data_IF_977981528195
#
_entry.id   IF_977981528195
#
_cell.length_a   1.000
_cell.length_b   1.000
_cell.length_c   1.000
_cell.angle_alpha   90.00
_cell.angle_beta   90.00
_cell.angle_gamma   90.00
#
_symmetry.space_group_name_H-M   'P 1'
#
loop_
_entity.id
_entity.type
_entity.pdbx_description
1 polymer ?
#
# COMPACT_ATOMS: atom_id res chain seq x y z
N UNK A 1 -5.34 28.64 -21.51
CA UNK A 1 -4.17 28.79 -20.35
C UNK A 1 -4.62 28.06 -19.09
N UNK A 2 -3.76 26.46 -18.71
CA UNK A 2 -4.14 25.82 -17.89
C UNK A 2 -4.31 26.79 -16.48
N UNK A 3 -5.38 26.65 -15.69
CA UNK A 3 -5.05 27.37 -14.47
C UNK A 3 -3.88 26.96 -13.46
N UNK A 4 -3.92 27.60 -12.24
CA UNK A 4 -2.58 27.19 -11.27
C UNK A 4 -3.20 25.87 -10.91
N UNK A 5 -4.78 25.98 -10.39
CA UNK A 5 -5.52 24.76 -9.98
C UNK A 5 -5.97 23.56 -11.09
N UNK A 6 -5.54 23.62 -12.38
CA UNK A 6 -5.63 22.51 -13.35
C UNK A 6 -4.36 22.24 -13.19
N UNK A 7 -3.43 22.52 -13.32
CA UNK A 7 -1.98 22.22 -13.25
C UNK A 7 -1.55 21.99 -12.12
N UNK A 8 -1.85 21.80 -10.49
CA UNK A 8 -2.12 21.15 -9.34
C UNK A 8 -2.29 20.04 -9.34
N UNK A 9 -3.99 20.08 -10.03
CA UNK A 9 -4.44 18.64 -10.14
C UNK A 9 -3.60 17.72 -11.32
N UNK A 10 -3.33 18.19 -12.31
CA UNK A 10 -2.39 17.32 -13.32
C UNK A 10 -1.00 16.88 -12.31
N UNK A 11 -0.61 17.69 -11.90
CA UNK A 11 0.98 17.31 -11.01
C UNK A 11 0.70 16.46 -10.44
N UNK A 12 -0.61 16.46 -9.41
CA UNK A 12 -1.04 15.42 -8.27
C UNK A 12 -1.32 14.18 -8.83
N UNK A 13 -1.75 14.06 -9.90
CA UNK A 13 -2.34 12.98 -10.50
C UNK A 13 -1.28 12.02 -10.83
N UNK A 14 -0.44 12.47 -11.53
CA UNK A 14 0.84 12.37 -11.88
C UNK A 14 1.90 11.74 -10.93
N UNK A 15 1.88 12.67 -9.79
CA UNK A 15 2.50 12.09 -8.79
C UNK A 15 2.30 10.93 -7.69
N UNK A 16 0.63 10.75 -7.69
CA UNK A 16 -0.30 9.88 -7.04
C UNK A 16 0.28 9.82 -5.81
N UNK A 17 0.58 10.68 -4.72
CA UNK A 17 1.17 10.92 -3.76
C UNK A 17 1.08 12.24 -3.28
N UNK A 18 0.42 12.71 -1.84
CA UNK A 18 0.75 14.30 -1.77
C UNK A 18 1.90 15.29 -1.26
N UNK A 19 1.60 16.35 -1.94
CA UNK A 19 2.89 17.09 -2.02
C UNK A 19 2.55 18.32 -1.61
N UNK A 20 3.78 19.32 -1.26
CA UNK A 20 4.07 20.35 -0.49
C UNK A 20 3.47 21.13 -1.97
N UNK A 21 3.06 22.45 -1.58
CA UNK A 21 2.28 23.31 -2.70
C UNK A 21 3.59 23.62 -3.56
N UNK A 22 4.67 24.43 -2.64
CA UNK A 22 6.07 24.75 -3.50
C UNK A 22 6.36 23.54 -5.00
N UNK A 23 6.61 22.58 -4.44
CA UNK A 23 6.89 20.97 -5.39
C UNK A 23 5.79 21.08 -6.44
N UNK A 24 4.68 21.27 -5.96
CA UNK A 24 3.78 21.14 -7.11
C UNK A 24 4.16 22.54 -8.02
N UNK A 25 4.39 23.61 -7.77
CA UNK A 25 4.98 24.54 -8.49
C UNK A 25 5.92 24.72 -9.40
N UNK A 26 7.05 23.96 -8.54
CA UNK A 26 8.33 23.70 -8.90
C UNK A 26 8.02 22.94 -10.61
N UNK A 27 7.00 21.81 -10.15
CA UNK A 27 6.66 20.44 -11.24
C UNK A 27 5.75 21.21 -12.07
N UNK A 28 5.14 21.90 -12.23
CA UNK A 28 4.17 22.37 -13.49
C UNK A 28 4.98 23.74 -14.21
N UNK A 29 5.83 24.10 -13.26
CA UNK A 29 6.85 25.25 -14.34
C UNK A 29 7.98 24.52 -15.10
N UNK A 30 8.46 23.28 -14.13
CA UNK A 30 9.32 22.48 -15.21
C UNK A 30 8.92 21.80 -16.26
N UNK A 31 7.43 21.29 -16.12
CA UNK A 31 6.82 20.64 -17.45
C UNK A 31 6.14 21.67 -18.07
N UNK A 32 5.97 23.27 -17.74
CA UNK A 32 5.24 23.98 -18.51
C UNK A 32 4.00 24.27 -18.75
N UNK A 33 3.53 23.60 -17.80
CA UNK A 33 1.83 23.75 -17.57
C UNK A 33 1.17 24.77 -17.16
N UNK A 34 2.15 25.90 -16.58
CA UNK A 34 1.56 27.03 -16.20
C UNK A 34 2.59 28.55 -16.61
N UNK A 35 2.23 29.04 -16.69
CA UNK A 35 2.74 30.40 -17.69
C UNK A 35 2.76 31.72 -16.29
N UNK A 36 4.06 31.80 -15.01
CA UNK A 36 2.98 32.60 -14.26
C UNK A 36 3.56 34.18 -14.43
N UNK A 37 2.72 34.61 -14.61
CA UNK A 37 2.47 36.31 -14.41
C UNK A 37 3.08 37.01 -13.04
N UNK A 38 3.70 36.85 -12.33
CA UNK A 38 4.82 37.17 -11.40
C UNK A 38 5.66 36.32 -10.58
N UNK A 39 6.33 37.01 -10.26
CA UNK A 39 7.92 36.48 -9.48
C UNK A 39 7.90 35.23 -8.15
N UNK A 40 6.60 35.21 -7.68
CA UNK A 40 6.49 33.89 -6.85
C UNK A 40 4.94 33.13 -6.96
N UNK A 41 5.71 31.96 -8.61
CA UNK A 41 4.06 30.88 -8.45
C UNK A 41 4.15 30.10 -7.01
N UNK A 42 4.99 29.69 -6.31
CA UNK A 42 4.89 28.96 -5.39
C UNK A 42 4.05 29.17 -4.69
N UNK A 43 4.00 30.82 -3.80
CA UNK A 43 3.21 31.18 -3.22
C UNK A 43 1.22 31.54 -3.83
N UNK A 44 1.38 31.97 -5.16
CA UNK A 44 0.47 31.83 -6.04
C UNK A 44 -0.26 30.10 -6.17
N UNK A 45 0.38 28.96 -6.24
CA UNK A 45 0.01 27.88 -5.77
C UNK A 45 -0.75 28.11 -4.57
N UNK A 46 -0.01 27.59 -3.41
CA UNK A 46 -0.39 28.01 -2.31
C UNK A 46 -1.47 28.66 -2.05
N UNK A 47 -1.34 29.74 -2.51
CA UNK A 47 -3.11 30.76 -2.02
C UNK A 47 -4.31 30.08 -2.61
N UNK A 48 -3.92 29.90 -4.14
CA UNK A 48 -4.89 29.32 -4.73
C UNK A 48 -5.24 27.98 -4.43
N UNK A 49 -4.54 27.08 -3.67
CA UNK A 49 -5.04 25.31 -3.12
C UNK A 49 -5.30 25.91 -1.66
N UNK A 50 -5.05 26.90 -1.51
CA UNK A 50 -5.54 26.82 0.42
C UNK A 50 -6.67 27.76 0.10
N UNK A 51 -7.47 28.50 -0.04
CA UNK A 51 -9.22 29.31 -0.76
C UNK A 51 -9.53 28.36 -1.72
N UNK A 52 -9.25 27.16 -2.43
CA UNK A 52 -10.01 26.21 -2.62
C UNK A 52 -10.64 24.85 -2.29
N UNK A 53 -9.87 24.51 -1.15
CA UNK A 53 -10.27 23.78 0.11
C UNK A 53 -10.85 24.02 0.70
N UNK A 54 -11.20 25.27 0.63
CA UNK A 54 -12.63 25.96 1.88
C UNK A 54 -13.92 25.84 1.10
N UNK A 55 -14.14 25.22 -0.13
CA UNK A 55 -14.88 25.30 -1.02
C UNK A 55 -15.54 23.84 -1.16
N UNK A 56 -16.88 23.39 -0.35
CA UNK A 56 -17.48 22.24 -0.67
C UNK A 56 -17.28 21.94 -1.86
N UNK A 57 -16.73 20.26 -2.08
CA UNK A 57 -16.34 19.31 -3.21
C UNK A 57 -15.30 20.29 -4.21
N UNK A 58 -14.50 20.44 -3.76
CA UNK A 58 -12.63 20.63 -3.40
C UNK A 58 -12.16 19.24 -4.28
N UNK A 59 -11.90 19.32 -5.43
CA UNK A 59 -11.01 18.55 -5.96
C UNK A 59 -9.50 18.08 -4.96
N UNK A 60 -9.01 19.16 -4.24
CA UNK A 60 -7.98 19.12 -3.31
C UNK A 60 -8.33 19.00 -2.03
N UNK A 61 -7.61 18.15 -0.98
CA UNK A 61 -7.44 18.15 0.31
C UNK A 61 -5.77 18.33 1.09
N UNK A 62 -6.23 19.39 1.87
CA UNK A 62 -4.94 19.46 2.76
C UNK A 62 -4.68 18.56 3.83
N UNK A 63 -3.23 18.20 3.66
CA UNK A 63 -2.80 17.04 4.22
C UNK A 63 -1.81 17.52 5.72
N UNK A 64 -1.78 18.97 5.99
CA UNK A 64 -1.17 19.19 7.13
C UNK A 64 0.18 20.18 6.74
N UNK A 65 0.80 21.05 7.30
CA UNK A 65 1.95 21.60 6.57
C UNK A 65 2.49 22.12 5.39
N UNK A 66 1.62 22.80 4.55
CA UNK A 66 1.63 22.93 3.00
C UNK A 66 1.75 21.96 2.18
N UNK A 67 0.98 20.31 2.83
CA UNK A 67 0.80 19.66 1.74
C UNK A 67 -0.48 19.20 1.14
N UNK A 68 -0.30 18.71 0.07
CA UNK A 68 -2.10 18.87 -1.02
C UNK A 68 -1.97 17.40 -1.64
N UNK A 69 -3.14 17.04 -1.34
CA UNK A 69 -3.65 15.52 -2.38
C UNK A 69 -4.77 15.84 -3.40
N UNK A 70 -5.08 14.78 -3.53
CA UNK A 70 -6.65 14.96 -4.31
C UNK A 70 -7.48 14.29 -3.07
N UNK A 71 -8.92 14.77 -3.51
CA UNK A 71 -10.29 14.69 -1.88
C UNK A 71 -10.41 12.98 -2.71
N UNK A 72 -10.44 12.66 -3.80
CA UNK A 72 -10.38 11.18 -4.01
C UNK A 72 -9.41 10.49 -3.42
N UNK A 73 -8.09 10.96 -2.68
CA UNK A 73 -7.33 9.62 -2.47
C UNK A 73 -7.94 9.48 -0.80
N UNK A 74 -8.50 10.44 -0.44
CA UNK A 74 -9.41 10.26 1.23
C UNK A 74 -10.20 8.75 0.65
N UNK A 75 -9.83 7.84 1.74
CA UNK A 75 -10.58 6.85 2.09
C UNK A 75 -12.20 7.31 2.33
N UNK A 76 -13.05 6.49 1.52
CA UNK A 76 -14.51 7.06 1.13
C UNK A 76 -15.51 6.08 2.14
N UNK A 77 -16.17 5.69 2.39
CA UNK A 77 -17.46 4.71 3.01
C UNK A 77 -16.77 3.80 3.95
N UNK A 78 -16.72 2.60 3.32
CA UNK A 78 -16.35 1.66 3.94
C UNK A 78 -14.91 1.49 4.33
N UNK A 79 -13.68 1.77 3.49
CA UNK A 79 -12.45 2.11 3.65
C UNK A 79 -11.95 3.22 4.63
N UNK A 80 -12.67 4.25 4.74
CA UNK A 80 -12.94 5.21 5.82
C UNK A 80 -13.44 4.47 7.18
N UNK A 81 -14.45 3.84 7.44
CA UNK A 81 -14.65 3.18 8.60
C UNK A 81 -13.28 2.20 9.06
N UNK A 82 -13.30 1.67 8.28
CA UNK A 82 -11.71 1.00 8.31
C UNK A 82 -10.55 1.11 8.21
N UNK A 83 -10.26 2.52 7.87
CA UNK A 83 -9.17 3.49 8.50
C UNK A 83 -9.59 4.05 9.90
N UNK A 84 -10.29 4.37 10.29
CA UNK A 84 -10.61 5.07 11.64
C UNK A 84 -10.66 3.74 12.85
N UNK A 85 -11.55 2.33 12.32
CA UNK A 85 -11.16 0.91 12.73
C UNK A 85 -9.94 0.62 13.32
N UNK A 86 -9.27 1.00 12.16
CA UNK A 86 -7.56 0.34 12.24
C UNK A 86 -6.70 1.34 13.29
N UNK A 87 -6.99 2.69 13.27
CA UNK A 87 -6.34 3.87 13.73
C UNK A 87 -7.17 3.59 15.47
N UNK A 88 -8.34 3.37 15.85
CA UNK A 88 -8.85 3.06 17.26
C UNK A 88 -8.09 2.05 17.45
N UNK A 89 -7.59 0.79 16.94
CA UNK A 89 -7.27 -0.43 16.73
C UNK A 89 -5.47 0.03 17.54
N UNK A 90 -5.03 0.70 16.66
CA UNK A 90 -3.50 1.14 16.82
C UNK A 90 -3.37 1.73 18.19
N UNK A 91 -3.99 2.48 18.09
CA UNK A 91 -4.40 3.80 19.62
C UNK A 91 -4.46 2.66 20.74
N UNK A 92 -5.35 1.89 21.16
CA UNK A 92 -5.55 1.05 21.92
C UNK A 92 -4.38 0.25 22.70
N UNK A 93 -3.95 -0.59 21.43
CA UNK A 93 -2.61 -1.53 21.09
C UNK A 93 -1.49 -0.48 22.07
N UNK A 94 -1.42 0.47 21.76
CA UNK A 94 -0.57 1.28 22.85
C UNK A 94 -1.18 1.45 24.04
N UNK A 95 -1.87 2.00 24.33
CA UNK A 95 -2.37 2.33 25.66
C UNK A 95 -1.96 0.61 26.21
N UNK A 96 -2.56 -0.76 25.91
CA UNK A 96 -2.31 -1.76 26.70
C UNK A 96 -1.03 -1.90 26.74
N UNK A 97 -0.07 -1.67 25.57
CA UNK A 97 1.38 -1.93 25.58
C UNK A 97 2.32 -1.10 26.87
N UNK A 98 1.72 -0.11 26.79
CA UNK A 98 2.32 1.45 27.84
C UNK A 98 1.80 1.20 29.56
N UNK A 99 0.81 0.35 29.19
CA UNK A 99 -0.10 0.22 31.06
C UNK A 99 0.67 -1.50 31.07
N UNK A 100 0.69 -1.86 30.57
CA UNK A 100 1.64 -3.12 31.12
C UNK A 100 2.82 -3.39 32.15
N UNK A 101 2.90 -4.27 32.80
CA UNK A 101 4.24 -4.36 33.91
C UNK A 101 5.65 -4.79 33.45
N UNK A 102 6.67 -4.36 33.43
CA UNK A 102 7.93 -4.27 32.87
C UNK A 102 8.25 -5.58 32.49
N UNK A 103 7.95 -6.77 33.37
CA UNK A 103 8.51 -7.97 33.11
C UNK A 103 7.45 -8.44 31.98
N UNK A 104 6.22 -8.25 31.98
CA UNK A 104 5.20 -8.51 31.06
C UNK A 104 5.44 -7.85 29.60
N UNK A 105 5.92 -6.75 29.61
CA UNK A 105 6.84 -6.07 28.22
C UNK A 105 8.05 -7.24 27.82
N UNK A 106 9.07 -7.35 28.69
CA UNK A 106 10.22 -8.12 28.30
C UNK A 106 9.49 -9.13 27.27
N UNK A 107 8.13 -10.38 28.03
CA UNK A 107 8.00 -11.31 27.13
C UNK A 107 7.13 -10.92 25.77
N UNK A 108 6.22 -9.67 25.99
CA UNK A 108 6.20 -9.26 24.98
C UNK A 108 6.80 -9.03 23.53
N UNK A 109 8.09 -8.51 24.26
CA UNK A 109 9.30 -8.36 23.04
C UNK A 109 9.77 -10.16 22.87
N UNK A 110 9.86 -10.73 23.15
CA UNK A 110 10.16 -11.96 23.17
C UNK A 110 9.60 -12.59 22.46
N UNK A 111 8.11 -12.64 22.67
CA UNK A 111 7.05 -13.46 21.35
C UNK A 111 7.25 -12.67 19.90
N UNK A 112 7.46 -10.97 19.92
CA UNK A 112 7.84 -10.34 18.86
C UNK A 112 8.80 -10.66 18.30
N UNK A 113 9.91 -10.89 18.81
CA UNK A 113 11.06 -11.58 18.25
C UNK A 113 11.25 -12.45 17.73
N UNK A 114 10.49 -13.69 18.36
CA UNK A 114 10.37 -14.98 17.43
C UNK A 114 9.38 -14.75 16.30
N UNK A 115 8.50 -14.13 16.64
CA UNK A 115 7.59 -14.08 15.00
C UNK A 115 8.16 -13.42 14.32
N UNK A 116 9.26 -12.49 14.46
CA UNK A 116 10.29 -11.75 13.11
C UNK A 116 10.81 -12.57 12.95
N UNK A 117 11.21 -14.28 13.41
CA UNK A 117 11.92 -14.93 12.67
C UNK A 117 13.67 -15.59 13.43
N UNK A 118 13.54 -14.46 14.90
CA UNK A 118 14.31 -15.87 16.13
C UNK A 118 14.30 -16.67 16.27
N UNK A 119 15.11 -17.54 16.73
CA UNK A 119 15.02 -18.94 17.23
C UNK A 119 14.59 -19.50 17.96
N UNK A 120 13.29 -19.76 18.84
CA UNK A 120 12.78 -19.61 19.97
C UNK A 120 14.10 -20.18 20.90
N UNK A 121 14.40 -21.51 20.18
CA UNK A 121 15.04 -21.77 21.42
C UNK A 121 16.57 -21.05 22.03
N UNK A 122 16.65 -20.15 21.29
CA UNK A 122 18.07 -19.13 21.29
C UNK A 122 17.51 -18.14 22.12
N UNK A 123 16.05 -17.66 22.37
CA UNK A 123 15.60 -16.55 22.77
C UNK A 123 15.03 -16.42 23.73
N UNK A 124 15.93 -16.00 24.86
CA UNK A 124 15.76 -16.20 26.46
C UNK A 124 15.49 -15.24 26.93
N UNK A 125 15.06 -14.55 28.24
CA UNK A 125 15.31 -13.40 28.95
C UNK A 125 16.16 -13.64 30.15
N UNK A 126 16.72 -12.45 30.04
CA UNK A 126 18.09 -12.64 30.81
C UNK A 126 17.84 -12.39 32.62
N UNK A 127 18.63 -12.61 33.55
CA UNK A 127 18.40 -12.21 35.06
C UNK A 127 18.70 -11.33 34.99
N UNK A 128 17.64 -9.90 35.74
CA UNK A 128 17.96 -8.54 36.12
C UNK A 128 19.20 -8.27 36.83
N UNK A 129 20.12 -9.04 36.95
CA UNK A 129 22.09 -8.84 37.87
C UNK A 129 22.67 -9.28 36.97
N UNK A 130 23.38 -7.77 36.59
CA UNK A 130 24.70 -7.92 36.54
C UNK A 130 24.94 -7.80 35.07
N UNK A 131 23.86 -8.27 33.96
CA UNK A 131 24.32 -8.17 32.63
C UNK A 131 24.43 -6.97 31.75
N UNK A 132 24.62 -5.80 32.58
CA UNK A 132 24.87 -4.24 31.36
C UNK A 132 23.37 -4.05 30.86
N UNK A 133 22.37 -4.66 31.20
CA UNK A 133 21.11 -4.22 30.82
C UNK A 133 20.69 -4.54 29.75
N UNK A 134 20.95 -6.08 29.44
CA UNK A 134 20.23 -6.86 28.21
C UNK A 134 19.44 -6.93 29.32
N UNK A 135 18.55 -7.29 28.06
CA UNK A 135 16.92 -7.72 28.92
C UNK A 135 16.71 -9.75 28.21
N UNK A 136 17.14 -9.30 26.88
CA UNK A 136 16.33 -10.43 26.34
C UNK A 136 17.85 -10.90 25.05
N UNK A 137 18.43 -11.94 25.25
CA UNK A 137 19.00 -11.73 23.72
C UNK A 137 18.76 -13.26 23.12
N UNK A 138 19.07 -13.54 21.54
CA UNK A 138 18.42 -14.61 20.95
C UNK A 138 19.16 -14.54 19.51
N UNK A 139 19.33 -15.49 18.84
CA UNK A 139 20.11 -15.87 17.38
C UNK A 139 19.06 -15.72 16.44
N UNK A 140 19.22 -14.72 15.52
CA UNK A 140 18.36 -14.26 13.87
C UNK A 140 18.97 -15.23 13.32
N UNK A 141 18.11 -16.49 12.49
CA UNK A 141 18.16 -17.07 11.27
C UNK A 141 17.75 -16.60 10.22
N UNK A 142 18.67 -15.93 9.05
CA UNK A 142 17.81 -15.26 8.15
C UNK A 142 18.00 -16.37 6.90
N UNK A 143 16.93 -17.02 6.33
CA UNK A 143 16.73 -17.97 5.32
C UNK A 143 17.57 -18.95 5.58
N UNK A 144 18.33 -19.38 7.02
CA UNK A 144 18.71 -20.76 7.09
C UNK A 144 20.27 -20.65 6.61
N UNK A 145 20.60 -19.09 6.16
CA UNK A 145 21.81 -19.30 5.56
C UNK A 145 22.83 -18.19 6.28
N UNK A 146 22.31 -17.43 7.71
CA UNK A 146 23.31 -16.79 8.23
C UNK A 146 22.61 -16.86 9.75
N UNK A 147 23.41 -16.68 10.73
CA UNK A 147 22.97 -16.15 11.94
C UNK A 147 23.45 -15.34 12.66
N UNK A 148 23.14 -14.33 12.89
CA UNK A 148 23.36 -13.29 14.21
C UNK A 148 22.69 -13.04 15.38
N UNK A 149 23.66 -13.04 16.54
CA UNK A 149 23.38 -13.33 17.86
C UNK A 149 22.98 -11.49 18.17
N UNK A 150 22.13 -11.23 19.07
CA UNK A 150 20.99 -9.80 18.75
C UNK A 150 21.26 -10.09 20.86
N UNK A 151 21.65 -8.73 21.35
CA UNK A 151 20.98 -8.35 22.60
C UNK A 151 20.28 -7.27 22.37
N UNK A 152 19.10 -7.62 23.09
CA UNK A 152 17.95 -7.05 23.52
C UNK A 152 17.89 -6.12 24.58
N UNK A 153 18.17 -4.43 24.74
CA UNK A 153 17.44 -3.93 26.29
C UNK A 153 16.35 -3.67 25.76
N UNK A 154 15.45 -3.75 26.83
CA UNK A 154 14.22 -3.06 26.31
C UNK A 154 13.78 -2.06 27.71
N UNK A 155 13.54 -1.04 27.39
CA UNK A 155 12.97 0.11 27.92
C UNK A 155 11.53 0.56 27.79
N UNK A 156 10.63 -0.03 29.13
CA UNK A 156 9.17 0.90 29.22
C UNK A 156 9.11 2.04 30.18
N UNK A 157 9.25 2.99 28.98
CA UNK A 157 9.86 4.51 29.25
C UNK A 157 8.61 5.52 29.20
N UNK A 158 8.15 6.54 29.30
CA UNK A 158 7.47 7.85 29.47
C UNK A 158 8.28 9.17 28.71
N UNK A 159 9.82 8.87 29.56
CA UNK A 159 10.91 10.09 28.71
C UNK A 159 11.43 9.67 27.09
N UNK A 160 12.22 10.37 26.79
CA UNK A 160 13.09 9.75 25.82
C UNK A 160 14.07 9.11 26.34
N UNK A 161 14.65 7.90 25.75
CA UNK A 161 15.72 7.42 26.04
C UNK A 161 17.42 8.31 26.12
N UNK A 162 18.01 8.16 26.65
CA UNK A 162 19.38 9.21 26.09
C UNK A 162 20.35 8.44 25.69
N UNK A 163 21.92 8.66 25.31
CA UNK A 163 23.00 8.08 24.98
C UNK A 163 23.55 7.76 26.22
N UNK A 164 23.44 7.91 27.63
CA UNK A 164 24.40 6.94 27.92
C UNK A 164 23.73 5.44 28.11
N UNK A 165 22.32 5.24 27.79
CA UNK A 165 21.68 3.79 27.79
C UNK A 165 22.20 2.79 26.43
N UNK A 166 22.50 3.96 25.61
CA UNK A 166 23.57 3.36 24.49
C UNK A 166 24.44 2.98 24.76
N UNK A 167 25.33 3.87 24.92
CA UNK A 167 26.93 3.51 25.36
C UNK A 167 26.75 2.62 26.34
N UNK A 168 25.89 1.78 27.30
CA UNK A 168 25.97 1.38 28.50
C UNK A 168 25.59 -0.43 27.25
N UNK A 169 24.55 -0.24 27.40
CA UNK A 169 24.55 -1.66 26.03
C UNK A 169 25.68 -1.96 25.35
N UNK A 170 25.78 -0.78 24.85
CA UNK A 170 27.25 -1.18 23.35
C UNK A 170 28.79 -2.16 24.13
N UNK A 171 28.71 -1.47 25.76
CA UNK A 171 30.20 -1.78 26.59
C UNK A 171 29.13 -3.44 26.96
N UNK A 172 28.58 -3.27 26.92
CA UNK A 172 27.74 -5.13 27.43
C UNK A 172 27.97 -5.94 26.14
N UNK A 173 28.17 -6.02 24.85
CA UNK A 173 27.97 -6.30 23.73
C UNK A 173 29.21 -7.72 23.37
N UNK A 174 29.00 -8.66 23.52
CA UNK A 174 30.07 -9.57 23.19
C UNK A 174 30.73 -9.70 21.63
N UNK A 175 31.89 -9.78 21.23
CA UNK A 175 32.60 -9.49 19.56
C UNK A 175 31.82 -9.75 18.50
N UNK A 176 30.48 -10.38 18.50
CA UNK A 176 29.82 -10.86 17.48
C UNK A 176 28.28 -10.92 17.61
N UNK A 177 28.14 -9.72 18.89
CA UNK A 177 26.89 -9.66 19.06
C UNK A 177 25.85 -8.10 18.73
N UNK A 178 25.64 -8.05 17.76
CA UNK A 178 24.26 -6.99 17.31
C UNK A 178 23.22 -6.40 18.52
N UNK A 179 23.97 -5.08 18.85
CA UNK A 179 22.93 -4.39 19.84
C UNK A 179 21.89 -3.55 19.60
N UNK A 180 20.54 -4.21 20.32
CA UNK A 180 19.22 -3.56 19.81
C UNK A 180 18.44 -2.75 21.12
N UNK A 181 17.87 -1.44 20.81
CA UNK A 181 17.04 -0.96 21.93
C UNK A 181 15.70 -0.89 21.82
N UNK A 182 14.99 -1.01 22.16
CA UNK A 182 13.18 -1.10 22.22
C UNK A 182 12.51 -0.25 23.09
N UNK A 183 12.49 0.27 23.34
CA UNK A 183 11.16 1.61 23.95
C UNK A 183 9.67 2.06 23.77
N UNK A 184 9.45 1.98 24.71
CA UNK A 184 7.90 2.63 24.10
C UNK A 184 7.55 3.94 23.93
N UNK A 185 9.10 4.35 24.71
CA UNK A 185 8.87 6.14 24.43
C UNK A 185 9.97 6.32 23.11
N UNK A 186 10.60 7.88 22.46
CA UNK A 186 11.34 8.11 21.75
C UNK A 186 13.20 7.97 22.20
N UNK A 187 13.82 8.34 21.54
CA UNK A 187 15.43 8.55 21.30
C UNK A 187 15.40 10.42 21.36
N UNK A 188 16.13 10.31 21.96
CA UNK A 188 16.90 11.93 21.97
C UNK A 188 17.84 11.69 20.90
N UNK A 189 18.39 12.98 20.19
CA UNK A 189 19.36 13.69 19.30
C UNK A 189 20.50 12.60 19.58
N UNK A 190 20.81 12.69 20.69
CA UNK A 190 22.24 12.41 21.56
C UNK A 190 22.09 10.90 21.38
N UNK A 191 21.18 10.26 21.37
CA UNK A 191 20.89 8.67 21.27
C UNK A 191 21.32 8.22 19.84
N UNK A 192 20.17 8.58 19.05
CA UNK A 192 20.56 8.78 17.69
C UNK A 192 21.99 8.36 16.73
N UNK A 193 22.62 9.88 17.54
CA UNK A 193 24.07 9.98 17.42
C UNK A 193 25.03 9.18 17.49
N UNK A 194 24.84 8.90 19.04
CA UNK A 194 25.65 7.55 19.49
C UNK A 194 25.21 6.05 19.15
N UNK A 195 24.34 5.92 18.40
CA UNK A 195 23.90 4.54 18.01
C UNK A 195 24.38 3.91 16.71
N UNK A 196 24.78 5.78 16.01
CA UNK A 196 25.04 5.52 14.64
C UNK A 196 26.59 6.14 14.93
N UNK A 197 27.16 6.19 15.53
CA UNK A 197 28.61 6.69 15.42
C UNK A 197 29.44 5.84 15.01
N UNK A 198 30.49 6.62 13.80
CA UNK A 198 31.24 5.86 13.64
C UNK A 198 32.48 4.91 14.02
N UNK A 199 33.04 4.02 13.54
CA UNK A 199 33.96 2.69 14.32
C UNK A 199 33.46 2.27 15.51
N UNK A 200 32.26 2.55 15.77
CA UNK A 200 31.68 1.61 16.97
C UNK A 200 30.43 0.66 16.61
N UNK A 201 30.48 -0.30 17.20
CA UNK A 201 29.22 -1.54 17.07
C UNK A 201 28.14 -0.90 16.91
N UNK A 202 27.22 -0.67 15.81
CA UNK A 202 25.66 -0.37 15.15
C UNK A 202 24.74 -0.86 16.29
N UNK A 203 23.87 0.20 16.92
CA UNK A 203 23.05 -0.33 17.54
C UNK A 203 21.62 0.15 17.31
N UNK A 204 20.83 -0.67 16.83
CA UNK A 204 19.12 -0.99 16.10
C UNK A 204 18.41 -0.01 17.42
N UNK A 205 17.81 0.68 16.84
CA UNK A 205 16.96 1.48 17.90
C UNK A 205 15.50 1.23 17.13
N UNK A 206 14.39 1.35 17.97
CA UNK A 206 13.15 0.77 18.01
C UNK A 206 12.35 1.37 18.66
N UNK A 207 11.94 2.82 18.54
CA UNK A 207 10.86 3.73 19.33
C UNK A 207 9.24 3.32 19.35
N UNK A 208 8.77 3.81 20.11
CA UNK A 208 7.23 3.17 20.42
C UNK A 208 6.51 2.96 19.43
N UNK A 209 6.33 4.06 18.41
CA UNK A 209 6.01 3.77 17.04
C UNK A 209 6.42 2.88 16.32
N UNK A 210 7.60 2.72 15.87
CA UNK A 210 8.45 1.13 15.27
C UNK A 210 7.74 0.01 16.05
N UNK A 211 7.87 -0.20 17.13
CA UNK A 211 7.35 -0.85 18.05
C UNK A 211 6.10 -1.37 17.47
N UNK A 212 4.73 -0.76 17.80
CA UNK A 212 3.62 -0.75 17.57
C UNK A 212 3.20 -1.36 16.12
N UNK A 213 4.02 -0.83 14.96
CA UNK A 213 4.05 -1.01 13.62
C UNK A 213 4.62 -2.57 13.39
N UNK A 214 5.72 -3.20 14.37
CA UNK A 214 6.18 -4.35 14.04
C UNK A 214 5.03 -4.96 15.01
N UNK A 215 4.42 -4.97 15.96
CA UNK A 215 3.73 -6.03 16.42
C UNK A 215 1.92 -6.12 15.71
N UNK A 216 1.82 -4.87 14.85
CA UNK A 216 0.62 -5.23 14.34
C UNK A 216 0.93 -5.91 13.04
N UNK A 217 2.46 -5.55 12.40
CA UNK A 217 3.11 -6.58 11.17
C UNK A 217 2.92 -7.59 11.20
N UNK A 218 3.78 -8.19 12.44
CA UNK A 218 3.50 -9.51 12.40
C UNK A 218 2.37 -10.26 13.77
N UNK A 219 1.19 -9.92 13.75
CA UNK A 219 0.26 -10.22 14.07
C UNK A 219 0.52 -10.46 15.53
N UNK A 220 1.07 -9.56 16.37
CA UNK A 220 1.58 -9.85 17.98
C UNK A 220 0.48 -8.76 18.88
N UNK A 221 -0.48 -9.43 19.81
CA UNK A 221 -1.56 -8.60 20.10
C UNK A 221 -3.01 -8.06 18.95
N UNK A 222 -1.99 -8.18 17.63
CA UNK A 222 -3.84 -7.92 17.33
C UNK A 222 -4.24 -9.11 15.95
N UNK A 223 -5.66 -8.72 15.44
CA UNK A 223 -5.62 -10.31 14.86
C UNK A 223 -6.05 -9.20 13.48
N UNK A 224 -5.91 -9.65 12.27
CA UNK A 224 -6.44 -9.14 10.54
C UNK A 224 -8.01 -10.54 10.80
N UNK A 225 -9.14 -9.40 10.68
CA UNK A 225 -10.09 -9.99 10.32
C UNK A 225 -10.78 -9.45 8.80
N UNK A 226 -10.80 -10.34 8.14
CA UNK A 226 -11.21 -10.08 6.59
C UNK A 226 -12.58 -9.77 6.62
N UNK A 227 -13.07 -8.67 6.34
CA UNK A 227 -14.62 -7.97 5.82
C UNK A 227 -15.06 -8.60 4.70
N UNK A 228 -15.95 -9.68 4.49
CA UNK A 228 -16.93 -10.08 3.12
C UNK A 228 -17.87 -8.97 3.20
N UNK A 229 -17.66 -8.44 2.10
CA UNK A 229 -19.03 -7.45 1.60
C UNK A 229 -19.67 -7.69 0.39
N UNK A 230 -20.78 -7.73 0.29
CA UNK A 230 -21.64 -8.05 -0.47
C UNK A 230 -21.90 -6.73 -1.57
N UNK A 231 -21.86 -6.36 -2.54
CA UNK A 231 -21.98 -5.30 -3.72
C UNK A 231 -23.05 -5.65 -4.58
N UNK A 232 -24.05 -4.69 -4.74
CA UNK A 232 -24.57 -4.66 -6.42
C UNK A 232 -23.67 -4.82 -7.60
N UNK A 233 -23.70 -5.42 -8.53
CA UNK A 233 -23.14 -5.54 -9.39
C UNK A 233 -23.85 -5.00 -10.50
N UNK A 234 -24.16 -3.28 -10.26
CA UNK A 234 -24.58 -2.01 -11.37
C UNK A 234 -24.50 -2.58 -12.12
N UNK A 235 -22.99 -3.12 -13.03
CA UNK A 235 -22.75 -3.47 -14.25
C UNK A 235 -23.84 -4.72 -15.13
N UNK A 236 -23.96 -6.09 -14.13
CA UNK A 236 -24.98 -6.71 -14.10
C UNK A 236 -25.99 -6.46 -14.98
N UNK A 237 -26.47 -5.73 -13.84
CA UNK A 237 -28.15 -4.88 -13.82
C UNK A 237 -28.21 -4.21 -14.61
N UNK A 238 -27.17 -3.38 -14.95
CA UNK A 238 -27.37 -2.59 -16.47
C UNK A 238 -27.53 -2.91 -17.53
N UNK A 239 -26.78 -4.00 -17.70
CA UNK A 239 -26.41 -4.86 -18.99
C UNK A 239 -28.70 -5.51 -19.53
N UNK A 240 -28.49 -6.24 -17.97
CA UNK A 240 -30.13 -6.71 -18.08
C UNK A 240 -30.90 -5.82 -17.99
N UNK A 241 -31.23 -5.21 -17.48
CA UNK A 241 -32.14 -3.78 -17.70
C UNK A 241 -32.59 -3.55 -19.42
N UNK A 242 -31.09 -3.84 -20.24
CA UNK A 242 -31.01 -3.17 -22.15
C UNK A 242 -31.34 -1.41 -21.82
N UNK A 243 -31.40 -0.80 -23.14
CA UNK A 243 -31.58 0.61 -23.05
C UNK A 243 -33.02 0.52 -23.15
N UNK A 244 -33.28 1.13 -21.78
CA UNK A 244 -34.78 1.98 -21.37
C UNK A 244 -35.42 2.01 -22.35
N UNK A 245 -36.28 2.18 -23.24
CA UNK A 245 -37.67 2.87 -23.29
C UNK A 245 -38.25 3.96 -22.53
N UNK A 246 -37.48 5.24 -23.14
CA UNK A 246 -37.31 6.59 -22.54
C UNK A 246 -38.74 6.43 -21.14
N UNK A 247 -38.59 6.72 -20.23
CA UNK A 247 -39.45 6.97 -18.93
C UNK A 247 -40.75 6.69 -18.96
N UNK A 248 -40.85 5.61 -17.87
CA UNK A 248 -41.94 6.03 -17.01
C UNK A 248 -42.01 5.52 -15.16
N UNK A 249 -41.62 6.81 -14.48
CA UNK A 249 -42.30 7.04 -13.31
C UNK A 249 -41.48 5.96 -11.90
N UNK A 250 -40.83 6.23 -11.19
CA UNK A 250 -41.14 7.02 -9.76
C UNK A 250 -39.63 6.94 -9.06
N UNK A 251 -39.72 7.69 -7.95
CA UNK A 251 -38.43 8.35 -7.63
C UNK A 251 -37.75 7.80 -5.98
N UNK A 252 -37.11 7.97 -5.08
CA UNK A 252 -35.50 9.32 -5.92
C UNK A 252 -34.57 8.30 -5.28
N UNK A 253 -33.21 8.41 -6.07
CA UNK A 253 -31.91 8.62 -4.89
C UNK A 253 -30.91 8.78 -5.41
N UNK A 254 -30.47 9.84 -4.51
CA UNK A 254 -28.70 10.70 -4.73
C UNK A 254 -27.74 10.21 -6.13
N UNK A 255 -27.34 11.56 -6.67
CA UNK A 255 -26.98 11.49 -7.70
C UNK A 255 -25.50 10.97 -7.63
N UNK A 256 -24.95 9.95 -7.82
CA UNK A 256 -24.06 9.33 -8.35
C UNK A 256 -23.33 9.88 -10.12
N UNK A 257 -22.45 10.93 -9.77
CA UNK A 257 -22.20 11.65 -10.98
C UNK A 257 -21.14 10.55 -11.21
N UNK A 258 -21.59 10.55 -12.33
CA UNK A 258 -20.25 9.30 -12.90
C UNK A 258 -19.32 9.92 -13.22
N UNK A 259 -17.38 9.45 -13.39
CA UNK A 259 -16.44 10.51 -13.81
C UNK A 259 -16.41 9.84 -15.76
N UNK A 260 -16.64 10.54 -16.02
CA UNK A 260 -16.54 10.99 -17.63
C UNK A 260 -14.72 10.93 -17.81
N UNK A 261 -14.40 9.74 -18.16
CA UNK A 261 -12.98 9.79 -18.32
C UNK A 261 -12.28 8.50 -18.37
N UNK A 262 -12.63 7.55 -17.02
CA UNK A 262 -11.75 6.01 -17.07
C UNK A 262 -12.44 4.46 -17.73
N UNK A 263 -13.53 4.90 -18.76
CA UNK A 263 -13.76 3.89 -19.81
C UNK A 263 -12.82 3.59 -20.98
N UNK A 264 -12.10 2.79 -21.17
CA UNK A 264 -11.84 1.94 -22.16
C UNK A 264 -12.76 2.54 -23.74
N UNK A 265 -12.67 3.22 -24.94
CA UNK A 265 -12.89 3.26 -25.81
C UNK A 265 -12.41 2.02 -26.82
N UNK A 266 -10.97 1.45 -26.88
CA UNK A 266 -10.44 0.34 -27.94
C UNK A 266 -9.78 -0.24 -27.13
N UNK A 267 -8.62 -0.96 -27.27
CA UNK A 267 -7.44 -1.33 -27.45
C UNK A 267 -6.64 -1.91 -28.09
N UNK A 268 -5.50 -1.63 -28.11
CA UNK A 268 -5.00 -2.37 -28.95
C UNK A 268 -3.97 -3.68 -28.61
N UNK A 269 -3.73 -4.62 -29.08
CA UNK A 269 -3.03 -5.90 -28.69
C UNK A 269 -1.96 -6.35 -30.08
N UNK A 270 -0.82 -6.60 -30.12
CA UNK A 270 -0.34 -7.43 -31.38
C UNK A 270 -0.60 -6.60 -32.72
N UNK A 271 -0.27 -5.12 -32.24
CA UNK A 271 -0.18 -4.32 -33.70
C UNK A 271 -2.05 -4.03 -34.41
N UNK A 272 -2.68 -5.12 -33.65
CA UNK A 272 -4.72 -5.06 -34.05
C UNK A 272 -5.57 -4.45 -33.32
N UNK A 273 -6.01 -3.17 -34.05
CA UNK A 273 -7.56 -2.92 -32.73
C UNK A 273 -8.76 -3.45 -32.39
N UNK A 274 -9.28 -3.48 -31.01
CA UNK A 274 -10.39 -3.87 -30.55
C UNK A 274 -10.84 -2.90 -30.42
N UNK A 275 -12.45 -2.90 -30.38
CA UNK A 275 -13.08 -2.03 -29.76
C UNK A 275 -13.60 -2.96 -28.15
N UNK A 276 -13.38 -2.23 -27.51
CA UNK A 276 -14.00 -2.28 -26.02
C UNK A 276 -14.36 -1.08 -25.12
N UNK A 277 -15.74 -1.06 -24.92
CA UNK A 277 -15.62 0.10 -23.93
C UNK A 277 -15.96 -0.33 -22.08
N UNK A 278 -15.74 -1.39 -21.90
CA UNK A 278 -15.31 -1.84 -20.43
C UNK A 278 -14.10 -2.72 -20.75
N UNK A 279 -14.02 -2.42 -19.26
CA UNK A 279 -12.64 -3.09 -18.68
C UNK A 279 -12.88 -4.77 -18.96
N UNK A 280 -13.53 -5.18 -18.61
CA UNK A 280 -14.13 -7.09 -18.82
C UNK A 280 -13.68 -7.43 -20.39
N UNK A 281 -14.50 -6.11 -21.55
CA UNK A 281 -13.97 -6.84 -22.47
C UNK A 281 -13.09 -6.63 -23.32
N UNK A 282 -12.32 -5.62 -22.16
CA UNK A 282 -10.72 -5.18 -22.70
C UNK A 282 -9.65 -6.73 -21.82
N UNK A 283 -10.01 -7.22 -21.38
CA UNK A 283 -9.70 -8.05 -20.09
C UNK A 283 -9.96 -9.87 -21.35
N UNK A 284 -11.70 -9.82 -21.59
CA UNK A 284 -11.82 -11.23 -21.95
C UNK A 284 -11.28 -11.10 -23.69
N UNK A 285 -11.42 -10.03 -24.33
CA UNK A 285 -11.00 -9.49 -25.77
C UNK A 285 -9.19 -9.40 -25.66
N UNK A 286 -8.60 -9.38 -25.23
CA UNK A 286 -7.27 -9.60 -24.65
C UNK A 286 -7.06 -11.16 -25.20
N UNK A 287 -7.48 -11.71 -23.92
CA UNK A 287 -7.22 -13.10 -23.84
C UNK A 287 -7.74 -14.09 -25.25
N UNK A 288 -9.13 -13.56 -25.89
CA UNK A 288 -9.32 -14.09 -26.95
C UNK A 288 -8.25 -14.17 -28.19
N UNK A 289 -7.67 -12.44 -28.06
CA UNK A 289 -7.09 -12.30 -29.00
C UNK A 289 -5.94 -13.49 -29.04
N UNK A 290 -5.09 -13.33 -27.62
CA UNK A 290 -4.26 -14.18 -27.52
C UNK A 290 -4.36 -15.89 -27.76
N UNK A 291 -5.53 -15.98 -27.25
CA UNK A 291 -5.47 -17.60 -27.64
C UNK A 291 -5.67 -17.76 -29.05
N UNK A 292 -6.44 -16.44 -29.87
CA UNK A 292 -6.42 -16.62 -31.38
C UNK A 292 -5.07 -16.98 -31.94
N UNK A 293 -3.71 -16.33 -31.30
CA UNK A 293 -2.90 -16.19 -32.53
C UNK A 293 -1.66 -17.55 -31.39
N UNK A 294 -2.13 -17.51 -30.58
CA UNK A 294 -1.21 -18.65 -29.85
C UNK A 294 -1.14 -20.27 -29.43
N UNK A 295 -2.22 -20.22 -29.81
CA UNK A 295 -3.40 -21.58 -29.78
C UNK A 295 -2.94 -22.18 -28.84
N UNK A 296 -2.66 -23.54 -28.46
CA UNK A 296 -2.50 -24.43 -27.30
C UNK A 296 -1.63 -23.88 -26.49
N UNK A 297 -0.41 -22.81 -26.67
CA UNK A 297 0.57 -22.48 -25.87
C UNK A 297 -0.37 -21.48 -25.36
N UNK A 298 -1.26 -20.85 -25.66
CA UNK A 298 -2.09 -19.77 -24.69
C UNK A 298 -2.62 -20.47 -23.75
N UNK A 299 -2.97 -22.11 -23.30
CA UNK A 299 -3.52 -22.15 -22.39
C UNK A 299 -2.28 -22.21 -21.07
N UNK A 300 -1.29 -22.96 -21.38
CA UNK A 300 -0.25 -23.32 -20.70
C UNK A 300 0.42 -21.96 -19.87
N UNK A 301 0.54 -21.24 -20.77
CA UNK A 301 0.66 -19.51 -20.23
C UNK A 301 -0.12 -18.63 -19.33
N UNK A 302 -1.01 -19.13 -19.58
CA UNK A 302 -3.03 -18.64 -19.20
C UNK A 302 -2.30 -19.15 -17.21
N UNK A 303 -2.18 -20.47 -17.39
CA UNK A 303 -1.85 -21.01 -15.98
C UNK A 303 -0.72 -20.75 -14.83
N UNK A 304 0.30 -20.44 -15.94
CA UNK A 304 1.53 -19.79 -14.72
C UNK A 304 0.80 -18.57 -14.11
N UNK A 305 0.18 -17.38 -14.81
CA UNK A 305 -0.37 -16.50 -14.41
C UNK A 305 -1.21 -16.62 -13.37
N UNK A 306 -1.04 -16.70 -11.97
CA UNK A 306 -2.06 -16.63 -10.92
C UNK A 306 -2.17 -15.33 -9.96
N UNK A 307 -3.08 -15.14 -9.54
CA UNK A 307 -2.87 -13.86 -8.32
C UNK A 307 -2.75 -15.12 -6.89
N UNK A 308 -2.78 -14.03 -5.87
CA UNK A 308 -1.43 -15.01 -4.30
C UNK A 308 -2.29 -15.48 -4.22
N UNK A 309 -3.65 -16.04 -4.20
CA UNK A 309 -4.81 -17.34 -3.05
C UNK A 309 -5.54 -17.83 -4.95
N UNK A 310 -5.72 -17.01 -5.70
CA UNK A 310 -6.86 -17.64 -7.36
C UNK A 310 -6.16 -17.85 -8.39
N UNK A 311 -6.03 -18.65 -9.36
CA UNK A 311 -5.86 -18.07 -10.27
C UNK A 311 -7.16 -17.24 -11.50
N UNK A 312 -6.00 -16.50 -12.26
CA UNK A 312 -6.93 -15.82 -12.93
C UNK A 312 -7.60 -16.37 -14.65
N UNK A 313 -7.32 -17.45 -15.01
CA UNK A 313 -7.89 -18.16 -15.99
C UNK A 313 -7.69 -19.18 -15.27
N UNK A 314 -8.48 -20.38 -15.93
CA UNK A 314 -8.47 -22.14 -15.57
C UNK A 314 -9.32 -22.41 -16.35
N UNK A 315 -9.54 -24.15 -16.72
CA UNK A 315 -10.55 -24.56 -17.15
C UNK A 315 -11.90 -25.19 -16.64
N UNK A 316 -11.97 -24.52 -15.72
CA UNK A 316 -13.03 -24.86 -14.92
C UNK A 316 -13.39 -23.52 -13.51
N UNK A 317 -14.32 -23.13 -13.94
CA UNK A 317 -14.93 -22.16 -13.26
C UNK A 317 -15.41 -21.99 -12.18
N UNK A 318 -15.66 -23.17 -11.15
CA UNK A 318 -15.37 -23.62 -9.90
C UNK A 318 -14.74 -22.91 -8.73
N UNK A 319 -15.00 -21.76 -8.31
CA UNK A 319 -14.06 -21.03 -6.95
C UNK A 319 -13.69 -19.61 -8.01
N UNK A 320 -14.35 -19.04 -9.10
CA UNK A 320 -14.39 -18.16 -9.93
C UNK A 320 -15.15 -17.42 -9.37
N UNK A 321 -15.32 -16.13 -8.65
CA UNK A 321 -16.27 -15.29 -8.55
C UNK A 321 -16.91 -14.55 -9.83
N UNK A 322 -16.52 -13.91 -10.50
CA UNK A 322 -16.80 -13.85 -11.95
C UNK A 322 -16.48 -14.57 -13.21
N UNK A 323 -16.71 -15.88 -13.16
CA UNK A 323 -16.02 -16.40 -14.90
C UNK A 323 -17.15 -15.91 -15.93
N UNK A 324 -16.26 -15.51 -16.91
CA UNK A 324 -16.28 -15.24 -18.11
C UNK A 324 -15.65 -16.00 -19.41
N UNK A 325 -16.33 -16.74 -20.38
CA UNK A 325 -15.95 -17.42 -21.28
C UNK A 325 -14.88 -16.65 -21.93
N UNK A 326 -13.65 -17.30 -22.25
CA UNK A 326 -12.80 -16.56 -23.61
C UNK A 326 -13.33 -17.31 -24.64
N UNK A 327 -14.05 -16.60 -25.50
CA UNK A 327 -14.61 -17.14 -26.70
C UNK A 327 -13.35 -17.96 -27.48
N UNK A 328 -13.63 -19.26 -28.47
CA UNK A 328 -12.82 -19.86 -29.45
C UNK A 328 -11.92 -20.62 -28.04
N UNK A 329 -12.47 -21.15 -27.11
CA UNK A 329 -11.68 -21.87 -25.71
C UNK A 329 -11.98 -22.77 -25.14
N UNK A 330 -11.77 -23.51 -24.59
CA UNK A 330 -12.17 -24.28 -23.10
C UNK A 330 -11.88 -23.85 -22.28
N UNK A 331 -11.64 -22.65 -22.29
CA UNK A 331 -11.39 -21.71 -20.91
C UNK A 331 -12.14 -20.56 -20.40
N UNK A 332 -11.49 -20.04 -18.71
CA UNK A 332 -12.78 -19.32 -18.04
C UNK A 332 -11.68 -18.05 -17.50
N UNK A 333 -12.04 -16.70 -17.85
CA UNK A 333 -11.02 -15.67 -17.17
C UNK A 333 -12.15 -14.87 -15.91
N UNK A 334 -11.72 -14.69 -14.84
CA UNK A 334 -12.20 -14.07 -13.57
C UNK A 334 -11.94 -12.48 -14.26
N UNK A 335 -13.60 -11.99 -14.66
CA UNK A 335 -13.95 -11.02 -15.84
C UNK A 335 -14.25 -9.81 -14.63
N UNK A 336 -14.42 -9.83 -13.28
CA UNK A 336 -14.59 -8.95 -12.51
C UNK A 336 -13.00 -8.70 -12.02
N UNK A 337 -12.72 -7.62 -12.27
CA UNK A 337 -11.27 -7.12 -12.19
C UNK A 337 -11.13 -5.66 -12.64
N UNK A 338 -10.20 -4.98 -11.27
CA UNK A 338 -10.21 -3.81 -11.67
C UNK A 338 -9.32 -3.34 -12.74
N UNK A 339 -8.58 -2.17 -12.77
CA UNK A 339 -8.41 -1.26 -14.19
C UNK A 339 -6.82 -2.06 -14.22
N UNK A 340 -6.17 -1.97 -12.72
CA UNK A 340 -5.14 -2.47 -12.42
C UNK A 340 -4.74 -3.85 -12.56
N UNK A 341 -5.82 -4.56 -11.91
CA UNK A 341 -5.64 -6.01 -12.14
C UNK A 341 -5.50 -6.56 -14.04
N UNK A 342 -6.64 -6.21 -14.50
CA UNK A 342 -6.61 -6.52 -15.99
C UNK A 342 -5.39 -6.01 -16.74
N UNK A 343 -4.88 -4.68 -16.27
CA UNK A 343 -3.64 -3.99 -17.32
C UNK A 343 -1.95 -5.57 -17.06
N UNK A 344 -2.41 -5.61 -15.69
CA UNK A 344 -1.58 -6.79 -14.97
C UNK A 344 -1.46 -8.15 -15.41
N UNK A 345 -2.32 -8.59 -15.52
CA UNK A 345 -2.68 -9.92 -15.84
C UNK A 345 -2.83 -9.87 -17.57
N UNK A 346 -2.64 -8.95 -18.57
CA UNK A 346 -2.49 -8.76 -19.89
C UNK A 346 -1.35 -8.40 -19.83
N UNK A 347 -0.55 -7.70 -19.09
CA UNK A 347 1.07 -8.04 -19.04
C UNK A 347 2.13 -9.16 -18.78
N UNK A 348 1.38 -9.45 -17.84
CA UNK A 348 1.40 -11.26 -17.16
C UNK A 348 1.70 -12.03 -18.20
N UNK A 349 0.48 -11.87 -18.99
CA UNK A 349 0.18 -13.32 -20.49
C UNK A 349 1.39 -13.16 -21.74
N UNK A 350 1.03 -11.86 -21.87
CA UNK A 350 2.31 -11.19 -22.52
C UNK A 350 3.64 -11.41 -23.08
N UNK A 351 3.88 -11.52 -21.25
CA UNK A 351 5.42 -11.95 -20.88
C UNK A 351 5.10 -13.33 -20.92
N UNK A 352 4.71 -14.14 -20.44
CA UNK A 352 4.63 -15.71 -20.60
C UNK A 352 4.47 -16.12 -22.20
N UNK A 353 4.27 -15.74 -23.42
CA UNK A 353 4.00 -15.84 -24.26
C UNK A 353 5.23 -15.38 -25.18
N UNK A 354 6.27 -14.12 -24.72
CA UNK A 354 6.83 -13.67 -25.01
C UNK A 354 6.98 -12.46 -25.99
N UNK A 355 5.83 -11.50 -25.48
CA UNK A 355 5.65 -10.21 -26.40
C UNK A 355 6.20 -9.51 -25.40
N UNK A 356 6.75 -8.38 -25.36
CA UNK A 356 6.53 -7.15 -24.71
C UNK A 356 5.62 -6.39 -24.52
N UNK A 357 5.71 -5.63 -23.66
CA UNK A 357 4.43 -4.53 -23.26
C UNK A 357 4.28 -3.51 -23.93
N UNK A 358 4.83 -3.06 -25.04
CA UNK A 358 4.84 -2.27 -26.23
C UNK A 358 3.66 -2.87 -26.82
N UNK A 359 3.68 -4.76 -26.95
CA UNK A 359 2.17 -5.23 -27.64
C UNK A 359 1.30 -5.05 -27.62
N UNK A 360 0.83 -4.27 -26.11
CA UNK A 360 -0.67 -3.66 -25.51
C UNK A 360 -0.72 -2.47 -25.33
N UNK A 361 -2.14 -1.81 -25.21
CA UNK A 361 -1.89 -0.24 -25.11
C UNK A 361 -3.45 -0.25 -25.40
N UNK A 362 -4.17 0.59 -24.12
CA UNK A 362 -5.63 1.02 -23.98
C UNK A 362 -5.80 2.72 -24.21
N UNK A 363 -6.74 3.25 -25.33
CA UNK A 363 -7.57 4.14 -25.51
C UNK A 363 -8.57 4.22 -24.80
N UNK A 364 -8.66 5.26 -24.00
CA UNK A 364 -9.41 5.77 -22.84
C UNK A 364 -10.36 6.58 -24.00
N UNK A 365 -11.85 6.34 -23.48
CA UNK A 365 -12.66 7.55 -24.31
C UNK A 365 -13.06 8.40 -23.63
#
# INVERSE_FOLDING_TARGET
MTTYLDAALHILRQAGQPLHYAAIAEQALAQQVISPQGLTPEATMGSRLYTDTKQEGSLFVRMGQGRFGLAQWQPKGIDAQVADINAATRRRLKERVLAMPPERFEVLVRELLIRMGFDETSVSVTPYSGDGGIDVAGVYRAAGLTEMSAAVQVKRWKNNVGAPVVTQLRGSLQVHQQGIIITTSDFSKSARAEAAAANKTRIGLINGEELIDLLIKHQVGVVKRPLEIMALDDEYWGELAGPTPAAAAAAPAAASRTEEGDKPAAFTLLGRRYVATTWRQVLVGACQALAQHHGDAFAAAAFTVRGRTRQYIAADPAGMITPATIPGTALWVEANQSRKSVLQVIARLLQALGHGPEAFAVVLG
#
